data_IF_895225106642
#
_entry.id   IF_895225106642
#
_cell.length_a   1.000
_cell.length_b   1.000
_cell.length_c   1.000
_cell.angle_alpha   90.00
_cell.angle_beta   90.00
_cell.angle_gamma   90.00
#
_symmetry.space_group_name_H-M   'P 1'
#
loop_
_entity.id
_entity.type
_entity.pdbx_description
1 polymer ?
#
# COMPACT_ATOMS: atom_id res chain seq x y z
N UNK A 1 21.42 -12.01 70.27
CA UNK A 1 19.98 -11.99 69.82
C UNK A 1 19.43 -11.06 68.75
N UNK A 2 20.59 -10.98 67.56
CA UNK A 2 21.06 -9.84 66.94
C UNK A 2 20.48 -10.54 65.24
N UNK A 3 20.69 -11.52 65.46
CA UNK A 3 20.87 -12.08 63.59
C UNK A 3 19.89 -12.70 62.93
N UNK A 4 18.59 -12.96 63.19
CA UNK A 4 17.44 -13.11 62.88
C UNK A 4 16.31 -11.84 62.23
N UNK A 5 16.68 -10.86 62.40
CA UNK A 5 15.89 -9.79 61.85
C UNK A 5 16.44 -9.52 60.54
N UNK A 6 17.67 -9.25 60.44
CA UNK A 6 17.85 -8.82 59.19
C UNK A 6 17.71 -9.72 57.72
N UNK A 7 18.00 -10.61 57.49
CA UNK A 7 17.28 -11.90 56.78
C UNK A 7 16.29 -12.03 56.42
N UNK A 8 14.97 -11.38 57.29
CA UNK A 8 13.81 -11.03 57.06
C UNK A 8 13.59 -9.91 56.01
N UNK A 9 14.26 -8.76 55.74
CA UNK A 9 14.13 -7.86 55.10
C UNK A 9 14.08 -7.99 53.85
N UNK A 10 15.65 -8.93 53.59
CA UNK A 10 15.86 -8.76 52.25
C UNK A 10 15.47 -9.72 51.27
N UNK A 11 14.52 -10.78 52.06
CA UNK A 11 13.86 -11.71 51.23
C UNK A 11 12.21 -11.07 51.02
N UNK A 12 12.08 -10.02 51.80
CA UNK A 12 10.75 -9.54 51.88
C UNK A 12 11.08 -8.43 50.14
N UNK A 13 12.25 -7.73 50.21
CA UNK A 13 12.45 -7.25 49.03
C UNK A 13 12.51 -7.66 47.45
N UNK A 14 13.38 -8.84 47.56
CA UNK A 14 12.74 -9.77 46.61
C UNK A 14 12.50 -9.98 45.85
N UNK A 15 10.87 -10.43 46.75
CA UNK A 15 10.15 -10.74 46.20
C UNK A 15 8.39 -9.75 45.74
N UNK A 16 8.71 -8.49 45.97
CA UNK A 16 8.07 -7.09 45.73
C UNK A 16 8.97 -6.79 44.31
N UNK A 17 10.56 -6.99 44.02
CA UNK A 17 10.56 -6.54 42.87
C UNK A 17 10.29 -7.70 41.55
N UNK A 18 10.20 -9.02 42.22
CA UNK A 18 9.64 -10.06 40.93
C UNK A 18 7.77 -9.89 40.70
N UNK A 19 7.51 -9.38 41.71
CA UNK A 19 5.92 -8.84 41.17
C UNK A 19 6.13 -7.58 40.25
N UNK A 20 6.37 -6.84 40.54
CA UNK A 20 6.67 -5.47 39.76
C UNK A 20 7.38 -5.67 38.38
N UNK A 21 8.15 -6.90 38.10
CA UNK A 21 8.94 -7.05 36.46
C UNK A 21 7.51 -7.77 35.75
N UNK A 22 7.03 -9.27 36.75
CA UNK A 22 5.96 -9.63 36.40
C UNK A 22 4.69 -8.86 35.62
N UNK A 23 4.42 -8.03 36.27
CA UNK A 23 3.06 -6.60 36.87
C UNK A 23 3.82 -5.84 35.46
N UNK A 24 4.72 -5.53 34.99
CA UNK A 24 5.71 -4.72 33.78
C UNK A 24 5.07 -5.89 32.59
N UNK A 25 5.49 -6.81 32.49
CA UNK A 25 5.66 -7.28 31.57
C UNK A 25 4.31 -7.84 30.87
N UNK A 26 3.21 -7.88 31.97
CA UNK A 26 1.95 -8.52 31.35
C UNK A 26 0.95 -7.10 31.14
N UNK A 27 1.71 -6.12 31.46
CA UNK A 27 1.19 -4.69 30.70
C UNK A 27 1.60 -4.75 29.75
N UNK A 28 3.14 -4.85 29.21
CA UNK A 28 3.52 -4.75 27.90
C UNK A 28 3.00 -5.30 27.11
N UNK A 29 2.82 -7.06 27.65
CA UNK A 29 2.16 -7.72 26.38
C UNK A 29 0.85 -7.80 26.14
N UNK A 30 -0.06 -6.93 27.17
CA UNK A 30 -1.33 -6.62 27.30
C UNK A 30 -1.53 -5.72 26.07
N UNK A 31 -1.07 -4.17 26.63
CA UNK A 31 -0.50 -3.50 25.10
C UNK A 31 0.04 -3.83 23.94
N UNK A 32 0.66 -4.68 23.46
CA UNK A 32 0.67 -5.22 22.12
C UNK A 32 -0.13 -5.92 21.71
N UNK A 33 -0.73 -6.98 22.69
CA UNK A 33 -2.11 -7.44 22.25
C UNK A 33 -3.32 -6.55 21.64
N UNK A 34 -3.26 -5.20 22.65
CA UNK A 34 -4.41 -4.49 22.10
C UNK A 34 -3.97 -4.00 20.48
N UNK A 35 -2.48 -3.38 20.78
CA UNK A 35 -2.21 -2.98 19.48
C UNK A 35 -2.43 -3.79 18.28
N UNK A 36 -1.76 -5.07 18.12
CA UNK A 36 -2.38 -6.03 17.64
C UNK A 36 -3.72 -6.24 16.82
N UNK A 37 -4.48 -6.23 17.92
CA UNK A 37 -6.18 -6.04 18.08
C UNK A 37 -6.65 -4.73 17.07
N UNK A 38 -6.40 -3.75 17.15
CA UNK A 38 -6.55 -2.19 16.70
C UNK A 38 -6.58 -2.78 15.53
N UNK A 39 -4.74 -3.07 15.03
CA UNK A 39 -4.59 -2.74 13.51
C UNK A 39 -5.36 -4.43 13.14
N UNK A 40 -5.98 -5.37 13.24
CA UNK A 40 -6.03 -6.22 12.92
C UNK A 40 -7.78 -6.04 12.90
N UNK A 41 -8.62 -4.98 13.82
CA UNK A 41 -9.42 -4.37 13.64
C UNK A 41 -9.85 -3.70 12.24
N UNK A 42 -8.60 -2.45 12.24
CA UNK A 42 -8.31 -1.68 11.38
C UNK A 42 -8.58 -2.15 9.71
N UNK A 43 -7.99 -3.15 9.42
CA UNK A 43 -7.39 -4.08 8.16
C UNK A 43 -8.77 -4.57 7.94
N UNK A 44 -9.70 -5.01 8.55
CA UNK A 44 -10.95 -5.84 8.45
C UNK A 44 -12.19 -4.78 8.20
N UNK A 45 -12.09 -3.50 8.93
CA UNK A 45 -13.22 -2.68 8.92
C UNK A 45 -12.95 -1.48 7.74
N UNK A 46 -11.86 -1.34 7.74
CA UNK A 46 -11.61 0.23 6.79
C UNK A 46 -12.55 -0.19 5.34
N UNK A 47 -13.05 1.07 5.58
CA UNK A 47 -14.17 2.11 4.46
C UNK A 47 -14.21 1.69 3.22
N UNK A 48 -15.53 0.72 3.05
CA UNK A 48 -15.24 0.44 1.27
C UNK A 48 -15.91 1.20 0.96
N UNK A 49 -16.57 1.66 -0.26
CA UNK A 49 -16.74 2.24 -1.56
C UNK A 49 -17.23 1.60 -2.72
N UNK A 50 -18.40 1.37 -2.70
CA UNK A 50 -19.04 0.55 -3.92
C UNK A 50 -20.01 1.72 -4.85
N UNK A 51 -19.89 1.19 -6.45
CA UNK A 51 -20.74 1.84 -7.34
C UNK A 51 -20.12 1.98 -8.86
N UNK A 52 -20.69 2.85 -9.57
CA UNK A 52 -20.19 2.88 -10.79
C UNK A 52 -18.78 4.00 -10.79
N UNK A 53 -17.33 3.49 -11.14
CA UNK A 53 -16.27 4.31 -11.38
C UNK A 53 -16.28 4.87 -12.85
N UNK A 54 -15.93 6.26 -12.47
CA UNK A 54 -15.48 7.06 -13.55
C UNK A 54 -13.58 7.06 -13.65
N UNK A 55 -13.57 6.07 -14.53
CA UNK A 55 -12.13 6.33 -14.77
C UNK A 55 -11.51 7.72 -15.43
N UNK A 56 -10.55 8.18 -14.64
CA UNK A 56 -9.44 9.34 -14.45
C UNK A 56 -8.43 8.80 -15.32
N UNK A 57 -7.75 7.73 -14.81
CA UNK A 57 -6.21 7.47 -15.84
C UNK A 57 -5.77 6.10 -15.67
N UNK A 58 -4.93 6.02 -15.55
CA UNK A 58 -4.07 4.46 -15.84
C UNK A 58 -4.42 3.77 -14.28
N UNK A 59 -4.13 4.70 -13.47
CA UNK A 59 -4.73 3.83 -12.03
C UNK A 59 -4.96 5.37 -10.77
N UNK A 60 -5.63 5.92 -11.33
CA UNK A 60 -7.10 6.67 -10.64
C UNK A 60 -8.14 6.64 -11.23
N UNK A 61 -9.41 6.50 -10.38
CA UNK A 61 -10.52 6.48 -10.69
C UNK A 61 -11.45 7.58 -9.56
N UNK A 62 -12.44 7.70 -9.89
CA UNK A 62 -13.79 8.67 -9.15
C UNK A 62 -14.96 7.65 -9.05
N UNK A 63 -14.95 7.16 -8.03
CA UNK A 63 -16.20 6.69 -6.89
C UNK A 63 -16.91 7.26 -6.43
N UNK A 64 -18.26 7.28 -6.30
CA UNK A 64 -18.66 8.35 -4.98
C UNK A 64 -18.56 9.44 -4.90
N UNK A 65 -18.16 10.40 -5.77
CA UNK A 65 -17.16 11.73 -5.98
C UNK A 65 -15.74 11.48 -5.26
N UNK A 66 -15.56 10.34 -4.70
CA UNK A 66 -14.29 10.77 -4.31
C UNK A 66 -13.21 10.06 -5.20
N UNK A 67 -12.19 10.72 -5.44
CA UNK A 67 -10.62 10.42 -6.07
C UNK A 67 -10.18 9.24 -5.69
N UNK A 68 -9.86 8.28 -6.13
CA UNK A 68 -9.01 6.65 -5.50
C UNK A 68 -7.75 6.78 -6.45
N UNK A 69 -6.96 6.41 -6.03
CA UNK A 69 -6.03 5.66 -6.29
C UNK A 69 -5.29 4.09 -5.89
N UNK A 70 -5.52 3.83 -7.48
CA UNK A 70 -5.18 2.55 -7.03
C UNK A 70 -3.75 1.92 -6.22
N UNK A 71 -3.79 1.34 -5.19
CA UNK A 71 -2.81 0.86 -4.15
C UNK A 71 -1.69 -0.24 -4.99
N UNK A 72 -0.32 0.70 -4.35
CA UNK A 72 0.77 -0.41 -4.74
C UNK A 72 0.74 -0.54 -6.66
N UNK A 73 0.52 0.47 -7.45
CA UNK A 73 0.22 -0.03 -8.71
C UNK A 73 0.92 1.34 -9.52
N UNK A 74 1.49 1.41 -10.67
CA UNK A 74 1.49 3.13 -10.80
C UNK A 74 1.79 2.82 -12.63
N UNK A 75 0.92 3.48 -13.43
CA UNK A 75 0.77 3.13 -14.37
C UNK A 75 0.99 4.04 -15.45
N UNK A 76 1.43 4.15 -16.65
CA UNK A 76 1.63 5.14 -17.56
C UNK A 76 1.03 6.48 -17.81
N UNK A 77 1.81 7.16 -17.80
CA UNK A 77 0.93 8.42 -17.96
C UNK A 77 0.46 9.02 -18.89
N UNK A 78 -1.24 9.19 -18.73
CA UNK A 78 -1.81 9.67 -19.87
C UNK A 78 -1.35 9.49 -21.46
N UNK A 79 -0.50 10.75 -21.46
CA UNK A 79 0.19 11.26 -22.51
C UNK A 79 1.66 10.09 -22.86
N UNK A 80 1.71 9.54 -22.28
CA UNK A 80 2.92 8.37 -22.23
C UNK A 80 3.09 7.71 -23.34
N UNK A 81 4.19 7.75 -24.34
CA UNK A 81 4.18 6.68 -25.26
C UNK A 81 5.01 5.59 -25.34
N UNK A 82 5.28 4.36 -25.10
CA UNK A 82 6.05 3.12 -25.60
C UNK A 82 6.33 2.92 -26.47
N UNK A 83 7.68 2.17 -26.68
CA UNK A 83 8.14 1.50 -28.56
C UNK A 83 9.31 2.64 -28.58
N UNK A 84 9.79 2.47 -29.91
CA UNK A 84 10.66 3.00 -30.89
C UNK A 84 10.16 4.29 -31.56
N UNK A 85 11.14 5.02 -32.20
CA UNK A 85 10.63 6.48 -32.56
C UNK A 85 9.70 6.05 -33.84
N UNK A 86 9.94 4.83 -34.34
CA UNK A 86 9.27 4.38 -35.66
C UNK A 86 7.93 3.81 -35.15
N UNK A 87 7.80 2.90 -34.06
CA UNK A 87 6.39 2.70 -33.58
C UNK A 87 6.06 3.25 -32.07
N UNK A 88 5.43 4.03 -32.05
CA UNK A 88 4.69 4.98 -30.84
C UNK A 88 3.38 3.87 -30.57
N UNK A 89 3.13 3.56 -29.21
CA UNK A 89 2.01 2.68 -28.93
C UNK A 89 1.79 4.21 -27.44
N UNK A 90 0.82 4.10 -27.75
CA UNK A 90 0.10 5.56 -26.72
C UNK A 90 -0.27 4.47 -25.18
N UNK A 91 0.51 4.22 -24.62
CA UNK A 91 0.49 3.26 -23.21
C UNK A 91 -0.41 3.44 -22.35
N UNK A 92 -0.44 5.10 -22.02
CA UNK A 92 -0.85 5.56 -21.03
C UNK A 92 -2.69 5.55 -21.13
N UNK A 93 -2.84 5.88 -22.54
CA UNK A 93 -4.08 5.64 -23.11
C UNK A 93 -5.06 3.85 -23.27
N UNK A 94 -3.88 3.14 -23.59
CA UNK A 94 -4.27 1.64 -23.07
C UNK A 94 -4.21 0.71 -22.00
N UNK A 95 -3.47 1.77 -21.16
CA UNK A 95 -3.64 1.48 -19.69
C UNK A 95 -4.91 2.49 -19.18
N UNK A 96 -5.54 3.49 -19.25
CA UNK A 96 -6.57 4.02 -18.87
C UNK A 96 -7.77 2.85 -19.46
N UNK A 97 -7.86 2.69 -20.85
CA UNK A 97 -8.85 1.82 -20.92
C UNK A 97 -8.90 0.69 -20.67
N UNK A 98 -7.95 -0.33 -20.16
CA UNK A 98 -7.69 -1.65 -19.64
C UNK A 98 -8.06 -1.36 -18.08
N UNK A 99 -8.40 -0.93 -17.66
CA UNK A 99 -8.92 0.47 -16.13
C UNK A 99 -10.37 0.14 -16.49
N UNK A 100 -10.95 0.90 -17.79
CA UNK A 100 -12.09 1.13 -18.31
C UNK A 100 -12.84 -0.69 -17.92
N UNK A 101 -12.64 -1.39 -18.68
CA UNK A 101 -12.86 -2.69 -19.09
C UNK A 101 -12.66 -2.95 -17.80
N UNK A 102 -11.98 -3.39 -17.12
CA UNK A 102 -12.16 -3.57 -15.89
C UNK A 102 -13.29 -3.19 -15.16
N UNK A 103 -13.50 -1.69 -15.47
CA UNK A 103 -14.71 -1.15 -14.15
C UNK A 103 -16.18 -1.60 -14.89
N UNK A 104 -15.91 -1.86 -15.90
CA UNK A 104 -17.05 -2.48 -16.82
C UNK A 104 -17.61 -3.76 -16.51
N UNK A 105 -16.68 -4.41 -15.73
CA UNK A 105 -17.16 -6.26 -15.51
C UNK A 105 -18.43 -5.83 -13.98
N UNK A 106 -18.70 -4.87 -13.64
CA UNK A 106 -19.83 -4.87 -12.72
C UNK A 106 -19.30 -5.16 -11.28
N UNK A 107 -20.18 -5.13 -10.34
CA UNK A 107 -20.15 -4.91 -8.87
C UNK A 107 -18.37 -4.61 -8.44
N UNK A 108 -18.08 -3.66 -9.05
CA UNK A 108 -17.48 -2.58 -8.14
C UNK A 108 -17.08 -2.18 -6.98
N UNK A 109 -15.93 -2.05 -6.49
CA UNK A 109 -15.80 -2.08 -5.05
C UNK A 109 -14.61 -1.71 -4.71
N UNK A 110 -14.37 -0.26 -3.91
CA UNK A 110 -12.71 -0.28 -3.59
C UNK A 110 -12.56 -0.48 -2.19
N UNK A 111 -11.73 -1.08 -1.65
CA UNK A 111 -11.85 -0.46 0.21
C UNK A 111 -10.52 0.28 0.10
N UNK A 112 -10.72 1.53 0.89
CA UNK A 112 -9.76 2.32 1.62
C UNK A 112 -8.61 1.55 2.37
N UNK A 113 -7.31 2.07 2.02
CA UNK A 113 -6.37 1.66 2.52
C UNK A 113 -5.16 2.84 3.15
N UNK A 114 -5.82 3.81 3.06
CA UNK A 114 -4.82 5.09 3.32
C UNK A 114 -4.81 6.31 2.71
N UNK A 115 -4.05 7.54 2.97
CA UNK A 115 -3.56 8.15 1.94
C UNK A 115 -2.17 8.10 1.54
N UNK A 116 -2.17 9.06 0.14
CA UNK A 116 -0.97 8.90 -0.41
C UNK A 116 -0.36 10.70 0.10
N UNK A 117 0.83 11.06 0.54
CA UNK A 117 1.34 12.21 0.69
C UNK A 117 0.40 13.47 -0.25
N UNK A 118 -0.35 13.28 -1.14
CA UNK A 118 -0.98 14.56 -1.56
C UNK A 118 -2.69 14.60 -0.51
N UNK A 119 -2.92 13.25 -0.34
CA UNK A 119 -4.25 13.30 0.04
C UNK A 119 -5.46 12.39 -0.62
N UNK A 120 -4.47 11.88 -1.66
CA UNK A 120 -5.28 11.18 -2.80
C UNK A 120 -6.02 9.76 -1.85
N UNK A 121 -7.22 9.24 -1.64
CA UNK A 121 -7.29 7.79 -0.97
C UNK A 121 -6.65 6.87 -2.17
N UNK A 122 -5.83 6.18 -0.98
CA UNK A 122 -5.38 4.37 -1.68
C UNK A 122 -6.11 3.59 -1.80
N UNK A 123 -6.28 2.73 -2.40
CA UNK A 123 -7.61 2.12 -2.67
C UNK A 123 -6.85 0.50 -3.09
N UNK A 124 -7.70 -0.57 -2.43
CA UNK A 124 -7.29 -1.83 -3.25
C UNK A 124 -9.24 -2.21 -3.69
N UNK A 125 -9.35 -2.41 -5.31
CA UNK A 125 -10.30 -1.90 -6.05
C UNK A 125 -10.70 -3.77 -6.77
N UNK A 126 -11.75 -3.80 -6.69
CA UNK A 126 -12.33 -5.30 -6.88
C UNK A 126 -13.42 -5.20 -8.16
N UNK A 127 -13.38 -5.95 -8.92
CA UNK A 127 -14.61 -6.20 -9.79
C UNK A 127 -14.86 -7.30 -9.66
N UNK A 128 -16.20 -7.60 -9.21
CA UNK A 128 -16.77 -8.94 -8.85
C UNK A 128 -15.88 -9.69 -8.06
N UNK A 129 -15.28 -10.92 -8.23
CA UNK A 129 -13.41 -11.64 -7.77
C UNK A 129 -12.64 -11.25 -8.15
N UNK A 130 -12.44 -10.49 -9.03
CA UNK A 130 -11.10 -10.06 -9.85
C UNK A 130 -10.49 -8.59 -8.72
N UNK A 131 -9.35 -8.50 -8.46
CA UNK A 131 -8.49 -7.78 -8.32
C UNK A 131 -8.33 -7.00 -9.36
N UNK A 132 -8.85 -5.93 -9.28
CA UNK A 132 -8.22 -4.86 -10.38
C UNK A 132 -6.76 -4.54 -10.16
N UNK A 133 -6.09 -4.51 -8.69
CA UNK A 133 -4.70 -3.60 -8.78
C UNK A 133 -4.19 -4.55 -9.84
N UNK A 134 -4.25 -6.00 -9.06
CA UNK A 134 -3.19 -7.29 -9.66
C UNK A 134 -3.82 -7.43 -10.90
N UNK A 135 -4.46 -7.02 -11.44
CA UNK A 135 -4.90 -7.79 -12.64
C UNK A 135 -4.22 -6.14 -13.90
N UNK A 136 -4.37 -5.22 -13.42
CA UNK A 136 -3.54 -3.85 -14.21
C UNK A 136 -1.96 -4.35 -14.36
N UNK A 137 -1.60 -4.80 -13.16
CA UNK A 137 0.36 -5.40 -13.48
C UNK A 137 -0.02 -6.63 -14.06
N UNK A 138 -0.49 -7.59 -13.73
CA UNK A 138 -0.51 -8.72 -14.77
C UNK A 138 -0.65 -8.93 -15.89
N UNK A 139 -1.27 -7.71 -16.33
CA UNK A 139 -1.71 -7.57 -18.15
C UNK A 139 -0.46 -6.65 -18.25
N UNK A 140 0.35 -6.02 -17.46
CA UNK A 140 1.58 -5.56 -18.00
C UNK A 140 1.01 -3.79 -18.17
N UNK A 141 -0.09 -3.38 -17.79
CA UNK A 141 -0.55 -2.03 -17.91
C UNK A 141 -0.01 -1.21 -16.74
N UNK A 142 0.25 -1.62 -15.74
CA UNK A 142 0.65 -0.57 -14.79
C UNK A 142 1.87 -1.34 -14.17
N UNK A 143 3.46 -1.12 -13.71
CA UNK A 143 4.12 -1.29 -12.62
C UNK A 143 3.84 -1.73 -11.61
N UNK A 144 4.65 -2.27 -10.45
CA UNK A 144 4.25 -2.35 -8.87
C UNK A 144 5.46 -1.98 -8.34
N UNK A 145 4.74 -1.28 -7.41
CA UNK A 145 5.24 -0.32 -6.30
C UNK A 145 5.04 -0.93 -4.68
N UNK A 146 5.43 -1.73 -4.20
CA UNK A 146 5.38 -1.60 -2.33
C UNK A 146 3.92 -3.25 -2.59
N UNK A 147 3.90 -3.84 -3.41
CA UNK A 147 2.75 -4.91 -3.84
C UNK A 147 2.57 -5.57 -5.28
N UNK A 148 2.06 -7.19 -5.56
CA UNK A 148 2.25 -7.28 -6.99
C UNK A 148 3.52 -8.00 -7.48
N UNK A 149 4.31 -7.76 -7.32
CA UNK A 149 6.10 -8.56 -7.73
C UNK A 149 5.99 -9.68 -8.76
N UNK A 150 5.03 -10.54 -7.71
CA UNK A 150 4.82 -11.65 -8.34
C UNK A 150 3.95 -11.65 -9.59
N UNK A 151 3.04 -10.98 -9.73
CA UNK A 151 2.28 -10.15 -10.88
C UNK A 151 3.06 -9.21 -12.11
N UNK A 152 4.06 -8.43 -11.17
CA UNK A 152 4.24 -7.95 -12.55
C UNK A 152 5.63 -8.71 -13.14
N UNK A 153 6.42 -9.33 -12.24
CA UNK A 153 6.95 -10.74 -12.85
C UNK A 153 6.77 -11.90 -13.63
N UNK A 154 5.17 -12.30 -13.80
CA UNK A 154 4.75 -12.67 -14.92
C UNK A 154 4.78 -11.88 -16.22
N UNK A 155 4.04 -10.90 -16.11
CA UNK A 155 3.98 -9.77 -17.21
C UNK A 155 5.17 -9.32 -18.21
N UNK A 156 6.44 -9.68 -16.94
CA UNK A 156 7.98 -9.12 -17.60
C UNK A 156 7.87 -10.36 -18.20
N UNK A 157 8.14 -11.86 -17.82
CA UNK A 157 8.19 -13.28 -18.37
C UNK A 157 7.62 -13.20 -19.57
N UNK A 158 6.36 -12.59 -19.76
CA UNK A 158 5.24 -13.27 -20.82
C UNK A 158 5.10 -11.60 -21.58
N UNK A 159 5.82 -10.93 -21.35
CA UNK A 159 6.49 -9.50 -22.33
C UNK A 159 4.65 -8.97 -22.78
N UNK A 160 3.85 -8.96 -21.48
CA UNK A 160 2.49 -8.35 -21.88
C UNK A 160 2.68 -7.05 -21.78
N UNK A 161 1.77 -6.42 -22.60
CA UNK A 161 1.51 -5.06 -22.36
C UNK A 161 2.65 -3.74 -22.49
N UNK A 162 3.01 -2.98 -21.38
CA UNK A 162 4.68 -1.91 -21.80
C UNK A 162 5.62 -2.98 -21.68
N UNK A 163 5.56 -4.15 -20.94
CA UNK A 163 7.00 -5.12 -21.39
C UNK A 163 7.32 -6.25 -22.71
N UNK A 164 6.09 -5.29 -23.49
CA UNK A 164 6.59 -5.85 -25.21
C UNK A 164 7.43 -4.81 -25.67
N UNK A 165 7.50 -3.69 -24.76
CA UNK A 165 8.22 -2.86 -26.10
C UNK A 165 9.19 -2.07 -25.00
N UNK A 166 10.24 -1.30 -25.85
CA UNK A 166 10.95 -0.37 -24.42
C UNK A 166 9.61 0.86 -24.06
N UNK A 167 10.34 0.93 -22.62
CA UNK A 167 9.64 2.01 -22.15
C UNK A 167 10.71 2.83 -21.27
N UNK A 168 10.03 4.12 -20.99
CA UNK A 168 10.39 4.59 -19.60
C UNK A 168 9.59 4.41 -18.37
N UNK A 169 10.27 3.88 -17.11
CA UNK A 169 9.33 4.26 -16.06
C UNK A 169 8.44 5.19 -15.94
N UNK A 170 7.30 4.69 -15.39
CA UNK A 170 6.24 6.07 -15.26
C UNK A 170 6.49 7.22 -14.50
N UNK A 171 7.41 6.34 -13.38
CA UNK A 171 8.06 7.35 -12.27
C UNK A 171 9.07 8.49 -13.02
N UNK A 172 9.91 8.06 -13.77
CA UNK A 172 10.92 8.36 -14.31
C UNK A 172 10.65 9.63 -15.63
N UNK A 173 9.27 9.21 -16.71
CA UNK A 173 8.58 9.60 -17.14
C UNK A 173 8.06 11.07 -16.83
N UNK A 174 7.28 11.46 -15.46
CA UNK A 174 6.98 12.93 -14.63
C UNK A 174 8.18 13.25 -14.21
N UNK A 175 9.67 12.60 -13.90
CA UNK A 175 10.50 13.05 -13.57
C UNK A 175 10.86 14.19 -14.76
N UNK A 176 11.30 13.51 -16.22
CA UNK A 176 11.66 13.97 -17.36
C UNK A 176 10.61 15.26 -17.98
N UNK A 177 9.61 15.49 -17.24
CA UNK A 177 8.57 16.53 -17.92
C UNK A 177 8.36 17.59 -16.76
N UNK A 178 9.57 17.89 -15.51
CA UNK A 178 8.99 18.57 -14.87
C UNK A 178 7.65 18.53 -14.07
N UNK A 179 7.58 17.32 -13.50
CA UNK A 179 6.41 16.65 -12.65
C UNK A 179 7.18 16.50 -11.73
N UNK A 180 8.10 16.85 -10.96
CA UNK A 180 8.83 16.27 -9.97
C UNK A 180 8.12 16.53 -8.68
N UNK A 181 7.10 17.04 -8.85
CA UNK A 181 6.00 16.67 -7.57
C UNK A 181 5.34 14.91 -7.28
N UNK A 182 6.12 14.31 -7.89
CA UNK A 182 4.84 12.59 -7.09
C UNK A 182 6.62 12.20 -7.14
N UNK A 183 6.50 12.39 -5.53
CA UNK A 183 7.45 11.66 -4.69
C UNK A 183 7.25 9.99 -5.03
N UNK A 184 9.38 9.51 -5.00
CA UNK A 184 8.88 7.83 -4.95
C UNK A 184 8.21 7.16 -4.24
N UNK A 185 7.25 6.83 -3.81
CA UNK A 185 7.45 5.85 -2.96
C UNK A 185 8.22 4.42 -2.54
N UNK A 186 8.82 4.83 -1.10
CA UNK A 186 10.14 3.75 -0.72
C UNK A 186 8.88 2.87 -0.28
N UNK A 187 8.67 1.36 -0.71
CA UNK A 187 8.06 0.51 0.50
C UNK A 187 8.55 0.33 1.60
N UNK A 188 9.58 0.45 2.01
CA UNK A 188 10.28 0.90 3.37
C UNK A 188 9.57 2.11 4.51
N UNK A 189 9.12 2.96 3.74
CA UNK A 189 8.18 4.11 4.46
C UNK A 189 7.27 3.87 5.14
N UNK A 190 6.30 2.70 5.09
CA UNK A 190 5.40 2.43 5.55
C UNK A 190 5.41 2.38 7.20
N UNK A 191 6.47 1.01 7.44
CA UNK A 191 6.58 0.84 8.50
C UNK A 191 7.47 1.00 9.38
N UNK A 192 8.67 1.80 8.79
CA UNK A 192 10.02 2.39 9.06
C UNK A 192 9.47 4.43 9.20
N UNK A 193 8.32 4.76 8.60
CA UNK A 193 8.22 5.89 8.37
C UNK A 193 7.00 6.43 9.81
N UNK A 194 6.17 5.13 10.12
CA UNK A 194 5.60 4.87 11.43
C UNK A 194 6.13 4.82 12.55
N UNK A 195 7.13 4.18 12.50
CA UNK A 195 8.30 4.58 13.55
C UNK A 195 9.17 5.28 13.88
N UNK A 196 9.47 6.24 12.64
CA UNK A 196 10.42 7.50 12.86
C UNK A 196 9.32 8.81 13.67
N UNK A 197 7.80 8.47 13.12
CA UNK A 197 6.73 9.67 13.52
C UNK A 197 6.68 9.42 14.85
N UNK A 198 6.46 7.89 15.63
CA UNK A 198 6.59 7.60 16.56
C UNK A 198 7.58 8.15 17.65
N UNK A 199 8.62 7.77 17.28
CA UNK A 199 9.95 8.37 17.69
C UNK A 199 10.67 9.60 17.84
N UNK A 200 9.68 10.46 16.87
CA UNK A 200 9.58 12.00 16.89
C UNK A 200 11.86 12.28 15.91
N UNK A 201 11.64 11.32 15.18
CA UNK A 201 13.29 11.76 14.76
C UNK A 201 12.86 11.78 13.36
#
# INVERSE_FOLDING_TARGET
>A
MTGQLQRRGLLRNRRLRRHGLRDVVTAICFVLLCAIGATWIDMRWGESVEGIPRVIDGDSLELEGRELRLHGVDAPEFDQTCGSEALRIPCGQLAKQKLRNLADLGDFRCHLSGHDRYGRNLADCKAGTISVNAEMVRSGFAVAYGGYSHEEAEARRERKGIWAHEFVMPAEWRKGRGRDGEPDYDPADGFWGFLKRLLGV
#
